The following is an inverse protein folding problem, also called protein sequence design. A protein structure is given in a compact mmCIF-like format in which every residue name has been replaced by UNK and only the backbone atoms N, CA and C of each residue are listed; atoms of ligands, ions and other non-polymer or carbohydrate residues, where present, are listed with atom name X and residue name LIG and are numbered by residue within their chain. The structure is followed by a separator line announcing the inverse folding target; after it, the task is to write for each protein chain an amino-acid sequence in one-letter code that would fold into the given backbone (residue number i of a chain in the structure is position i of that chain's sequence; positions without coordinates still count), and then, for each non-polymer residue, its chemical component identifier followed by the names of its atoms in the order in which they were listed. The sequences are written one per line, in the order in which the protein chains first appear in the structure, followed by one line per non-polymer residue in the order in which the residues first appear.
data_IF_250225192201
#
_entry.id   IF_250225192201
#
_cell.length_a   1.000
_cell.length_b   1.000
_cell.length_c   1.000
_cell.angle_alpha   90.00
_cell.angle_beta   90.00
_cell.angle_gamma   90.00
#
_symmetry.space_group_name_H-M   'P 1'
#
loop_
_entity.id
_entity.type
_entity.pdbx_description
1 polymer ?
#
# COMPACT_ATOMS: atom_id res chain seq x y z
N UNK A 1 9.73 3.16 -9.47
CA UNK A 1 10.28 2.79 -7.95
C UNK A 1 9.11 2.77 -7.36
N UNK A 2 9.27 1.38 -6.57
CA UNK A 2 8.08 0.89 -6.11
C UNK A 2 8.17 0.60 -4.15
N UNK A 3 7.49 0.48 -3.40
CA UNK A 3 7.29 0.16 -2.04
C UNK A 3 6.08 -0.53 -1.88
N UNK A 4 6.49 -1.87 -0.58
CA UNK A 4 5.43 -2.11 -0.08
C UNK A 4 4.91 -1.69 1.11
N UNK A 5 4.27 -0.99 1.38
CA UNK A 5 3.49 -0.60 2.74
C UNK A 5 2.06 -1.34 3.12
N UNK A 6 2.14 -1.92 4.17
CA UNK A 6 0.15 -2.55 4.99
C UNK A 6 -0.39 -1.10 5.42
N UNK A 7 -1.55 -0.94 4.89
CA UNK A 7 -2.12 -0.20 6.07
C UNK A 7 -3.28 -1.02 6.47
N UNK A 8 -2.75 -0.30 7.93
CA UNK A 8 -3.64 -0.94 8.58
C UNK A 8 -4.55 -0.32 9.49
N UNK A 9 -5.85 -1.02 9.59
CA UNK A 9 -7.16 -0.08 9.92
C UNK A 9 -8.12 -1.11 10.99
N UNK A 10 -7.96 -0.58 12.06
CA UNK A 10 -8.49 -0.89 13.21
C UNK A 10 -9.94 -0.63 13.37
N UNK A 11 -10.88 -1.92 14.00
CA UNK A 11 -12.26 -1.78 14.14
C UNK A 11 -12.32 -2.33 15.30
N UNK A 12 -13.16 -1.68 16.37
CA UNK A 12 -13.61 -1.74 17.52
C UNK A 12 -12.88 -3.12 18.24
N UNK A 13 -11.86 -2.88 18.93
CA UNK A 13 -11.06 -3.63 19.17
C UNK A 13 -10.54 -5.56 18.63
N UNK A 14 -10.97 -5.52 17.47
CA UNK A 14 -10.24 -6.20 16.28
C UNK A 14 -9.23 -5.48 15.48
N UNK A 15 -7.80 -5.93 14.65
CA UNK A 15 -7.39 -5.58 13.64
C UNK A 15 -8.05 -6.73 12.24
N UNK A 16 -8.85 -6.55 11.34
CA UNK A 16 -9.48 -7.16 10.69
C UNK A 16 -9.64 -6.74 9.39
N UNK A 17 -9.61 -5.82 8.97
CA UNK A 17 -9.63 -5.20 7.41
C UNK A 17 -7.99 -4.60 7.17
N UNK A 18 -7.30 -5.82 6.57
CA UNK A 18 -6.03 -5.05 6.06
C UNK A 18 -6.18 -4.48 4.77
N UNK A 19 -5.06 -3.98 4.19
CA UNK A 19 -5.34 -3.62 2.69
C UNK A 19 -3.54 -4.05 2.78
N UNK A 20 -3.09 -3.87 1.37
CA UNK A 20 -1.51 -3.55 0.88
C UNK A 20 -1.96 -2.67 -0.22
N UNK A 21 -1.33 -1.31 -0.30
CA UNK A 21 -0.95 -0.78 -1.34
C UNK A 21 0.05 -0.07 -1.86
N UNK A 22 0.66 -0.92 -2.95
CA UNK A 22 1.53 -0.62 -3.77
C UNK A 22 2.01 0.39 -4.72
N UNK A 23 2.44 1.62 -4.60
CA UNK A 23 2.92 2.77 -4.92
C UNK A 23 3.65 2.96 -5.77
N UNK A 24 3.71 3.44 -7.19
CA UNK A 24 4.55 3.27 -8.38
C UNK A 24 4.83 4.86 -8.72
N UNK A 25 5.94 5.26 -8.92
CA UNK A 25 6.12 6.24 -9.91
C UNK A 25 7.36 6.32 -10.16
N UNK A 26 7.66 7.46 -11.22
CA UNK A 26 9.46 7.29 -12.18
C UNK A 26 9.63 8.62 -11.87
N UNK A 27 10.83 9.14 -12.32
CA UNK A 27 12.14 10.49 -11.82
C UNK A 27 11.64 11.57 -12.37
N UNK A 28 10.47 11.68 -13.18
CA UNK A 28 9.85 12.63 -13.98
C UNK A 28 8.90 12.97 -12.28
N UNK A 29 8.28 12.45 -11.40
CA UNK A 29 7.46 12.98 -10.60
C UNK A 29 6.39 12.21 -11.17
N UNK A 30 6.15 11.19 -12.17
CA UNK A 30 4.41 10.86 -12.49
C UNK A 30 4.29 9.87 -12.34
N UNK A 31 3.08 9.65 -11.35
CA UNK A 31 2.63 8.50 -10.40
C UNK A 31 1.86 7.77 -11.11
N UNK A 32 1.67 6.30 -10.89
CA UNK A 32 1.23 5.41 -11.86
C UNK A 32 -0.52 4.70 -10.74
N UNK A 33 -1.00 4.40 -11.51
CA UNK A 33 -2.19 3.39 -10.99
C UNK A 33 -2.12 2.82 -9.59
N UNK A 34 -3.10 2.95 -8.28
CA UNK A 34 -2.49 2.05 -7.70
C UNK A 34 -2.81 0.24 -8.09
N UNK A 35 -2.15 -0.03 -7.70
CA UNK A 35 -2.22 -1.76 -7.35
C UNK A 35 -2.34 -2.43 -6.09
N UNK A 36 -3.44 -2.45 -5.48
CA UNK A 36 -4.16 -2.78 -4.17
C UNK A 36 -3.99 -4.45 -4.06
N UNK A 37 -3.78 -4.89 -2.68
CA UNK A 37 -3.57 -6.28 -2.21
C UNK A 37 -4.91 -6.56 -1.30
N UNK A 38 -6.24 -6.42 -1.16
CA UNK A 38 -6.84 -7.02 0.22
C UNK A 38 -6.96 -8.38 0.37
N UNK A 39 -7.87 -8.61 1.62
CA UNK A 39 -8.26 -10.07 2.38
C UNK A 39 -9.47 -10.65 1.97
N UNK A 40 -9.56 -11.56 0.91
CA UNK A 40 -10.69 -11.98 0.56
C UNK A 40 -11.29 -13.24 1.96
N UNK A 41 -12.31 -13.39 2.31
CA UNK A 41 -12.56 -14.55 2.91
C UNK A 41 -11.88 -15.81 1.92
N UNK A 42 -11.19 -17.03 3.36
CA UNK A 42 -10.57 -17.95 2.98
C UNK A 42 -11.82 -18.93 1.93
N UNK A 43 -10.93 -19.83 0.51
CA UNK A 43 -11.84 -20.63 0.09
C UNK A 43 -10.98 -21.91 -0.16
N UNK A 44 -11.68 -23.22 0.42
CA UNK A 44 -11.49 -24.45 0.80
C UNK A 44 -10.97 -25.27 -0.59
N UNK A 45 -12.16 -25.04 -2.05
CA UNK A 45 -11.97 -26.06 -3.37
C UNK A 45 -11.21 -25.61 -3.89
N UNK A 46 -9.82 -26.16 -4.31
CA UNK A 46 -8.96 -26.00 -5.20
C UNK A 46 -9.56 -25.51 -6.41
N UNK A 47 -10.17 -26.06 -7.08
CA UNK A 47 -10.54 -25.76 -8.64
C UNK A 47 -11.68 -24.26 -8.49
N UNK A 48 -11.98 -23.63 -7.56
CA UNK A 48 -12.66 -22.64 -7.05
C UNK A 48 -11.31 -21.35 -6.83
N UNK A 49 -11.12 -22.04 -6.19
CA UNK A 49 -9.69 -21.26 -5.82
C UNK A 49 -8.78 -20.68 -7.12
N UNK A 50 -8.52 -21.86 -7.87
CA UNK A 50 -7.54 -21.51 -9.41
C UNK A 50 -8.79 -20.93 -10.38
N UNK A 51 -10.15 -21.25 -10.27
CA UNK A 51 -10.29 -20.22 -11.15
C UNK A 51 -11.12 -18.69 -10.52
N UNK A 52 -11.14 -18.49 -9.43
CA UNK A 52 -10.95 -17.14 -8.84
C UNK A 52 -9.78 -16.45 -9.09
N UNK A 53 -8.74 -17.26 -8.78
CA UNK A 53 -7.11 -17.04 -9.25
C UNK A 53 -6.61 -15.78 -10.46
N UNK A 54 -7.66 -16.87 -11.37
CA UNK A 54 -7.26 -16.35 -13.15
C UNK A 54 -8.50 -15.61 -13.80
N UNK A 55 -9.91 -15.81 -12.69
CA UNK A 55 -10.28 -14.98 -13.80
C UNK A 55 -10.56 -14.21 -12.50
N UNK A 56 -10.74 -14.04 -11.43
CA UNK A 56 -11.14 -12.53 -10.62
C UNK A 56 -9.90 -12.02 -9.62
N UNK A 57 -9.02 -12.16 -10.04
CA UNK A 57 -7.57 -11.86 -9.45
C UNK A 57 -7.32 -11.78 -7.92
N UNK A 58 -8.39 -13.59 -7.57
CA UNK A 58 -8.21 -13.97 -6.02
C UNK A 58 -9.50 -13.94 -5.53
N UNK A 59 -10.61 -12.96 -6.10
CA UNK A 59 -12.12 -12.82 -5.57
C UNK A 59 -12.89 -13.69 -5.93
N UNK A 60 -13.51 -14.20 -5.05
CA UNK A 60 -14.98 -14.75 -4.90
C UNK A 60 -15.89 -14.45 -6.09
N UNK A 61 -16.62 -15.21 -6.75
CA UNK A 61 -17.87 -14.62 -7.32
C UNK A 61 -18.52 -13.34 -7.35
N UNK A 62 -18.88 -13.43 -5.77
CA UNK A 62 -20.35 -12.65 -5.25
C UNK A 62 -19.00 -11.56 -4.67
N UNK A 63 -17.90 -11.21 -4.54
CA UNK A 63 -16.52 -10.33 -4.08
C UNK A 63 -16.38 -9.55 -5.10
N UNK A 64 -16.29 -10.37 -6.12
CA UNK A 64 -15.54 -10.00 -7.97
C UNK A 64 -16.47 -9.04 -7.72
N UNK A 65 -17.81 -9.38 -8.21
CA UNK A 65 -19.06 -8.16 -8.51
C UNK A 65 -18.78 -6.58 -7.81
N UNK A 66 -18.72 -6.60 -6.93
CA UNK A 66 -18.17 -5.33 -5.77
C UNK A 66 -17.10 -4.64 -6.07
N UNK A 67 -15.98 -5.42 -6.59
CA UNK A 67 -14.43 -4.97 -6.56
C UNK A 67 -14.39 -4.93 -7.78
N UNK A 68 -14.97 -5.41 -9.19
CA UNK A 68 -14.30 -5.08 -10.59
C UNK A 68 -14.86 -3.68 -10.22
N UNK A 69 -16.23 -3.05 -10.65
CA UNK A 69 -16.71 -2.03 -10.59
C UNK A 69 -15.63 -0.86 -9.83
N UNK A 70 -15.19 -1.17 -8.42
CA UNK A 70 -14.33 -0.21 -7.99
C UNK A 70 -12.51 0.11 -8.55
N UNK A 71 -12.37 -0.93 -9.41
CA UNK A 71 -10.82 -1.11 -10.00
C UNK A 71 -11.16 -0.16 -11.18
N UNK A 72 -12.60 -0.07 -11.76
CA UNK A 72 -12.28 0.74 -12.74
C UNK A 72 -13.07 2.05 -12.75
N UNK A 73 -13.55 2.10 -11.72
CA UNK A 73 -13.84 3.59 -11.05
C UNK A 73 -12.69 4.83 -10.36
N UNK A 74 -11.59 4.36 -10.00
CA UNK A 74 -10.13 4.69 -9.03
C UNK A 74 -9.55 4.09 -10.16
N UNK A 75 -9.46 3.34 -11.46
CA UNK A 75 -8.61 3.13 -12.36
C UNK A 75 -7.47 3.08 -11.49
N UNK A 76 -7.75 1.57 -10.81
CA UNK A 76 -6.56 0.99 -9.91
C UNK A 76 -6.64 -0.40 -10.21
N UNK A 77 -5.61 -1.54 -9.61
CA UNK A 77 -5.72 -3.01 -9.38
C UNK A 77 -6.21 -3.79 -8.22
N UNK A 78 -6.86 -4.40 -8.29
CA UNK A 78 -7.36 -4.55 -7.19
C UNK A 78 -7.15 -6.53 -7.14
N UNK A 79 -6.12 -7.32 -6.10
CA UNK A 79 -6.40 -8.67 -5.93
C UNK A 79 -6.41 -8.70 -4.72
N UNK A 80 -7.13 -10.57 -4.61
CA UNK A 80 -7.40 -10.85 -3.04
C UNK A 80 -6.53 -11.86 -3.10
N UNK A 81 -6.00 -11.88 -1.70
CA UNK A 81 -4.96 -12.59 -1.34
C UNK A 81 -5.60 -12.88 0.16
N UNK A 82 -5.66 -14.36 1.04
CA UNK A 82 -6.34 -14.65 2.05
C UNK A 82 -4.74 -14.02 2.99
N UNK A 83 -3.67 -13.81 2.89
CA UNK A 83 -3.00 -12.93 3.93
C UNK A 83 -2.57 -11.60 4.00
N UNK A 84 -3.33 -10.91 2.48
CA UNK A 84 -3.03 -9.79 2.12
C UNK A 84 -1.77 -9.12 1.74
N UNK A 85 -0.63 -10.33 1.37
CA UNK A 85 0.37 -10.16 1.03
C UNK A 85 0.54 -10.30 -0.04
N UNK A 86 1.81 -10.08 -0.96
CA UNK A 86 2.33 -9.81 -2.27
C UNK A 86 2.71 -11.51 -2.55
N UNK A 87 2.66 -12.08 -3.70
CA UNK A 87 2.95 -13.32 -4.14
C UNK A 87 3.75 -12.95 -5.66
N UNK A 88 4.25 -14.27 -6.00
CA UNK A 88 4.95 -14.18 -7.43
C UNK A 88 4.02 -13.67 -8.88
N UNK A 89 2.78 -14.33 -8.24
CA UNK A 89 1.48 -14.14 -9.17
C UNK A 89 1.23 -12.61 -9.60
N UNK A 90 1.26 -12.27 -8.70
CA UNK A 90 0.71 -10.77 -8.12
C UNK A 90 1.68 -10.05 -8.78
N UNK A 91 3.08 -9.66 -8.66
CA UNK A 91 4.34 -9.82 -9.49
C UNK A 91 4.40 -10.20 -10.59
N UNK A 92 4.13 -10.75 -10.96
CA UNK A 92 4.30 -10.91 -12.98
C UNK A 92 2.90 -9.83 -13.58
N UNK A 93 1.89 -9.83 -12.74
CA UNK A 93 0.45 -9.04 -12.79
C UNK A 93 0.65 -7.65 -13.40
N UNK A 94 1.95 -7.47 -12.19
CA UNK A 94 2.19 -6.35 -12.10
C UNK A 94 3.03 -5.61 -12.54
N UNK A 95 4.39 -6.34 -13.05
CA UNK A 95 5.36 -6.00 -14.16
C UNK A 95 4.32 -5.94 -15.51
N UNK A 96 3.66 -6.82 -15.80
CA UNK A 96 2.75 -6.59 -17.53
C UNK A 96 1.77 -5.51 -17.40
N UNK A 97 1.19 -5.38 -15.69
CA UNK A 97 0.44 -3.78 -16.03
C UNK A 97 1.23 -2.93 -16.45
N UNK A 98 2.11 -2.86 -15.86
CA UNK A 98 2.87 -1.04 -15.92
C UNK A 98 3.69 -1.19 -16.85
N UNK A 99 4.59 -2.31 -17.40
CA UNK A 99 5.54 -2.52 -18.42
C UNK A 99 5.04 -3.26 -20.02
N UNK A 100 4.11 -3.84 -20.04
CA UNK A 100 3.87 -4.28 -21.54
C UNK A 100 3.98 -3.17 -22.63
N UNK A 101 2.91 -2.16 -22.46
CA UNK A 101 2.74 -1.23 -23.00
C UNK A 101 3.47 -0.09 -23.38
N UNK A 102 4.54 -0.42 -22.72
CA UNK A 102 5.73 0.97 -23.06
C UNK A 102 6.06 1.33 -24.31
N UNK A 103 6.04 2.24 -25.26
CA UNK A 103 6.21 2.62 -26.40
C UNK A 103 7.82 2.50 -26.96
N UNK A 104 8.28 2.75 -25.71
CA UNK A 104 10.45 2.55 -25.84
C UNK A 104 10.53 1.22 -25.37
N UNK A 105 9.47 -0.08 -25.09
CA UNK A 105 10.05 -1.26 -24.26
C UNK A 105 11.42 -1.83 -25.56
N UNK A 106 10.97 -1.66 -26.77
CA UNK A 106 11.90 -2.56 -27.92
C UNK A 106 13.55 -1.82 -27.77
N UNK A 107 13.49 -0.40 -27.04
CA UNK A 107 14.94 0.27 -27.35
C UNK A 107 15.23 0.31 -26.45
N UNK A 108 14.61 0.97 -24.98
CA UNK A 108 14.88 1.02 -24.10
C UNK A 108 14.98 -0.10 -22.56
N UNK A 109 15.53 0.05 -22.09
CA UNK A 109 15.45 -0.75 -20.67
C UNK A 109 14.52 -0.09 -19.43
N UNK A 110 14.30 -0.10 -18.10
CA UNK A 110 13.75 0.63 -17.49
C UNK A 110 14.59 -0.23 -16.58
N UNK A 111 15.54 0.55 -15.20
CA UNK A 111 15.20 0.26 -14.06
C UNK A 111 14.01 0.33 -12.96
N UNK A 112 13.83 -0.96 -12.44
CA UNK A 112 12.54 -1.10 -11.47
C UNK A 112 13.48 -0.96 -9.93
N UNK A 113 13.74 -0.72 -8.57
CA UNK A 113 14.05 -0.49 -7.51
C UNK A 113 12.99 -1.22 -6.35
N UNK A 114 13.20 -2.52 -5.88
CA UNK A 114 11.90 -3.20 -5.03
C UNK A 114 12.69 -3.56 -3.57
N UNK A 115 12.49 -3.37 -2.86
CA UNK A 115 12.88 -4.03 -1.58
C UNK A 115 13.70 -5.52 -1.91
N UNK A 116 14.03 -5.82 -0.58
CA UNK A 116 14.41 -7.18 -0.37
C UNK A 116 13.67 -8.33 -0.48
N UNK A 117 12.12 -8.09 -0.33
CA UNK A 117 10.55 -9.10 -0.36
C UNK A 117 11.29 -10.12 -1.38
N UNK A 118 11.12 -11.27 -0.87
CA UNK A 118 11.79 -12.34 -1.80
C UNK A 118 10.71 -12.67 -3.06
N UNK A 119 9.41 -12.15 -2.75
CA UNK A 119 8.71 -12.84 -3.81
C UNK A 119 8.42 -11.95 -4.93
N UNK A 120 9.55 -10.83 -4.54
CA UNK A 120 9.96 -9.60 -6.03
C UNK A 120 10.69 -10.13 -7.00
N UNK A 121 11.53 -11.51 -6.61
CA UNK A 121 12.93 -12.59 -7.18
C UNK A 121 12.23 -13.20 -7.36
N UNK A 122 11.13 -13.80 -7.67
CA UNK A 122 10.97 -15.42 -8.13
C UNK A 122 11.61 -15.77 -9.77
N UNK A 123 11.91 -16.47 -9.84
CA UNK A 123 12.40 -17.10 -11.24
C UNK A 123 11.05 -16.68 -12.21
N UNK A 124 10.09 -16.99 -12.12
CA UNK A 124 8.87 -16.29 -12.76
C UNK A 124 8.41 -14.43 -12.76
N UNK A 125 8.87 -13.92 -11.81
CA UNK A 125 9.00 -12.08 -11.59
C UNK A 125 10.44 -11.61 -12.21
N UNK A 126 11.49 -12.31 -12.11
CA UNK A 126 12.72 -12.00 -12.80
C UNK A 126 12.51 -12.15 -14.48
N UNK A 127 12.21 -13.55 -14.80
CA UNK A 127 12.01 -13.97 -16.31
C UNK A 127 11.13 -13.14 -17.26
N UNK A 128 10.00 -12.86 -16.17
CA UNK A 128 8.96 -11.57 -16.74
C UNK A 128 9.41 -10.40 -17.18
N UNK A 129 10.19 -9.81 -16.03
CA UNK A 129 11.08 -8.68 -15.96
C UNK A 129 12.03 -8.64 -17.34
N UNK A 130 12.69 -9.45 -17.47
CA UNK A 130 13.63 -9.95 -18.72
C UNK A 130 12.31 -9.78 -19.55
N UNK A 131 11.72 -10.38 -20.04
CA UNK A 131 10.73 -10.19 -21.16
C UNK A 131 9.97 -9.06 -21.39
N UNK A 132 10.21 -8.10 -20.65
CA UNK A 132 9.70 -6.66 -20.58
C UNK A 132 10.56 -5.27 -20.59
N UNK A 133 11.95 -5.67 -21.11
CA UNK A 133 13.13 -4.99 -20.90
C UNK A 133 13.21 -3.94 -19.57
N UNK A 134 12.77 -5.11 -18.35
CA UNK A 134 13.16 -4.30 -17.40
C UNK A 134 14.21 -4.94 -16.14
N UNK A 135 15.04 -4.14 -15.66
CA UNK A 135 15.93 -3.97 -15.07
C UNK A 135 15.97 -3.92 -13.64
N UNK A 136 15.52 -5.61 -12.80
CA UNK A 136 15.49 -5.77 -11.28
C UNK A 136 16.56 -5.33 -10.18
N UNK A 137 16.53 -4.15 -9.84
CA UNK A 137 17.31 -3.92 -8.74
C UNK A 137 16.89 -4.41 -6.88
N UNK A 138 17.61 -4.54 -6.67
CA UNK A 138 17.46 -5.15 -5.04
C UNK A 138 18.17 -3.85 -4.25
N UNK A 139 17.21 -3.40 -3.35
CA UNK A 139 17.56 -2.19 -2.43
C UNK A 139 17.85 -2.94 -1.29
N UNK A 140 19.21 -3.19 -1.39
CA UNK A 140 19.73 -3.51 0.27
C UNK A 140 18.81 -3.90 1.53
N UNK A 141 18.73 -4.85 2.46
CA UNK A 141 18.13 -4.56 3.37
C UNK A 141 18.81 -3.58 4.38
N UNK A 142 17.84 -3.09 5.40
CA UNK A 142 18.43 -2.04 6.10
C UNK A 142 18.84 -0.95 5.48
N UNK A 143 18.87 -0.57 4.28
CA UNK A 143 19.40 0.94 3.47
C UNK A 143 17.77 1.46 2.79
N UNK A 144 16.90 0.74 2.80
CA UNK A 144 15.45 1.61 2.38
C UNK A 144 15.30 2.79 2.54
N UNK A 145 15.41 3.56 4.25
CA UNK A 145 15.31 4.75 4.96
C UNK A 145 16.04 5.53 3.92
N UNK A 146 17.35 5.45 3.18
CA UNK A 146 18.41 6.27 2.36
C UNK A 146 18.43 5.93 1.00
N UNK A 147 17.92 4.73 0.09
CA UNK A 147 17.65 4.25 -0.73
C UNK A 147 16.63 4.39 -1.54
N UNK A 148 15.63 4.00 -1.06
CA UNK A 148 14.41 3.70 -1.53
C UNK A 148 13.39 5.07 -1.58
N UNK A 149 13.85 6.28 -2.53
CA UNK A 149 12.68 7.09 -2.91
C UNK A 149 11.55 7.14 -2.42
N UNK A 150 11.15 6.34 -1.99
CA UNK A 150 9.64 5.79 -2.03
C UNK A 150 9.17 5.86 -0.09
N UNK A 151 9.87 5.52 0.54
CA UNK A 151 10.30 5.62 2.03
C UNK A 151 10.79 6.67 2.29
N UNK A 152 11.87 7.23 1.96
CA UNK A 152 12.09 8.78 1.92
C UNK A 152 11.62 9.63 1.64
N UNK A 153 10.56 9.92 0.56
CA UNK A 153 9.81 10.83 0.24
C UNK A 153 8.13 10.62 0.94
N UNK A 154 7.44 9.64 0.04
CA UNK A 154 6.28 9.80 -0.54
C UNK A 154 5.58 8.70 0.55
N UNK A 155 5.80 7.65 1.19
CA UNK A 155 5.62 7.22 2.33
C UNK A 155 4.84 8.13 3.53
N UNK A 156 5.72 8.82 4.07
CA UNK A 156 5.18 9.62 5.61
C UNK A 156 4.12 10.50 5.19
N UNK A 157 3.98 11.19 4.09
CA UNK A 157 2.79 12.24 3.70
C UNK A 157 1.58 11.20 3.27
N UNK A 158 1.92 10.35 2.33
CA UNK A 158 0.43 9.11 2.06
C UNK A 158 -0.12 9.21 3.62
N UNK A 159 0.73 8.18 4.09
CA UNK A 159 0.45 7.87 5.95
C UNK A 159 -0.27 9.09 6.40
N UNK A 160 0.17 9.83 6.18
CA UNK A 160 -0.41 11.60 6.71
C UNK A 160 -1.78 11.63 6.74
N UNK A 161 -1.97 11.64 5.21
CA UNK A 161 -3.02 12.33 4.50
C UNK A 161 -4.16 10.69 4.63
N UNK A 162 -3.93 9.18 5.08
CA UNK A 162 -4.74 8.62 5.04
C UNK A 162 -5.10 8.57 6.59
N UNK A 163 -4.58 8.97 7.47
CA UNK A 163 -4.34 9.34 9.31
C UNK A 163 -5.61 10.40 9.51
N UNK A 164 -5.70 11.40 8.42
CA UNK A 164 -6.52 12.70 8.95
C UNK A 164 -7.64 12.24 8.31
N UNK A 165 -7.96 10.94 6.99
CA UNK A 165 -9.51 10.53 6.53
C UNK A 165 -9.56 9.68 7.84
N UNK A 166 -8.95 8.52 8.18
CA UNK A 166 -9.52 8.18 9.39
C UNK A 166 -9.80 9.12 10.33
N UNK A 167 -9.08 9.97 11.13
CA UNK A 167 -9.63 11.20 12.09
C UNK A 167 -11.06 11.31 11.93
N UNK A 168 -11.40 12.01 10.03
CA UNK A 168 -12.63 12.95 10.23
C UNK A 168 -13.79 11.93 10.15
N UNK A 169 -13.17 10.45 9.93
CA UNK A 169 -14.68 9.28 9.91
C UNK A 169 -14.64 9.31 11.15
N UNK A 170 -14.12 9.02 11.93
CA UNK A 170 -14.17 9.01 13.41
C UNK A 170 -14.95 10.11 14.07
N UNK A 171 -14.96 11.04 13.71
CA UNK A 171 -15.01 12.25 14.35
C UNK A 171 -16.68 12.35 13.61
N UNK A 172 -17.24 11.90 12.79
CA UNK A 172 -18.20 11.62 12.27
C UNK A 172 -19.03 10.87 12.39
N UNK A 173 -18.27 9.33 12.84
CA UNK A 173 -19.35 8.41 13.54
C UNK A 173 -19.59 8.81 15.11
N UNK A 174 -18.61 9.53 15.88
CA UNK A 174 -18.70 9.95 16.78
C UNK A 174 -20.17 11.09 17.32
N UNK A 175 -19.87 11.83 16.61
CA UNK A 175 -21.40 13.38 15.99
C UNK A 175 -22.78 12.29 15.96
N UNK A 176 -22.50 11.30 14.96
CA UNK A 176 -24.03 10.84 14.52
C UNK A 176 -24.22 9.75 15.70
N UNK A 177 -23.82 9.12 16.56
CA UNK A 177 -23.99 7.98 17.53
C UNK A 177 -24.48 9.39 18.66
N UNK A 178 -24.34 10.70 19.10
CA UNK A 178 -24.19 11.76 19.68
C UNK A 178 -25.70 11.90 19.46
N UNK A 179 -26.06 12.12 18.32
CA UNK A 179 -27.18 12.76 17.91
C UNK A 179 -28.43 11.80 17.40
N UNK A 180 -27.99 10.13 17.79
CA UNK A 180 -28.76 9.21 17.90
C UNK A 180 -29.63 8.59 19.24
N UNK A 181 -28.39 9.53 20.16
CA UNK A 181 -28.44 8.84 21.42
C UNK A 181 -28.73 7.35 21.71
N UNK A 182 -27.25 6.90 20.65
CA UNK A 182 -27.18 5.57 20.57
C UNK A 182 -25.33 5.21 21.58
N UNK A 183 -25.58 3.90 21.75
CA UNK A 183 -24.14 3.71 22.46
C UNK A 183 -22.94 3.73 21.14
N UNK A 184 -22.09 4.62 20.86
CA UNK A 184 -21.19 4.61 19.99
C UNK A 184 -20.16 3.26 19.94
N UNK A 185 -20.31 2.72 18.67
CA UNK A 185 -19.25 1.68 18.31
C UNK A 185 -18.37 2.05 16.94
N UNK A 186 -17.24 1.95 17.11
CA UNK A 186 -16.60 2.41 16.01
C UNK A 186 -16.76 1.41 15.06
N UNK A 187 -16.90 1.89 13.60
CA UNK A 187 -17.32 1.10 12.20
C UNK A 187 -15.34 1.14 11.76
N UNK A 188 -15.13 -0.03 10.93
CA UNK A 188 -14.39 0.24 10.21
C UNK A 188 -14.92 0.95 8.67
N UNK A 189 -14.01 1.95 8.05
CA UNK A 189 -14.02 2.18 6.22
C UNK A 189 -14.60 0.68 5.83
N UNK A 190 -15.73 1.20 4.47
CA UNK A 190 -16.05 -0.48 3.96
C UNK A 190 -15.34 -0.06 2.62
N UNK A 191 -14.35 -1.25 2.36
CA UNK A 191 -13.98 -1.18 1.10
C UNK A 191 -13.88 -0.04 -0.17
N UNK A 192 -15.25 0.22 -0.59
CA UNK A 192 -15.29 1.19 -1.70
C UNK A 192 -14.75 2.37 -0.89
N UNK A 193 -14.62 3.15 0.44
CA UNK A 193 -14.54 3.68 1.11
C UNK A 193 -12.76 3.84 1.60
N UNK A 194 -12.25 2.85 1.16
CA UNK A 194 -10.72 2.28 1.72
C UNK A 194 -9.71 2.77 0.44
N UNK A 195 -10.85 1.99 -0.35
CA UNK A 195 -9.88 2.48 -2.32
C UNK A 195 -10.07 3.63 -2.07
N UNK A 196 -11.05 4.63 -2.19
CA UNK A 196 -11.20 5.79 -2.36
C UNK A 196 -10.00 6.72 -1.58
N UNK A 197 -10.13 6.24 -0.21
CA UNK A 197 -8.78 6.77 0.22
C UNK A 197 -7.49 6.76 0.05
N UNK A 198 -7.01 5.66 -0.36
CA UNK A 198 -5.78 4.89 -0.59
C UNK A 198 -5.73 5.71 -2.49
N UNK A 199 -6.34 5.70 -3.21
CA UNK A 199 -6.32 6.71 -4.10
C UNK A 199 -6.23 8.19 -3.82
N UNK A 200 -7.10 8.38 -3.66
CA UNK A 200 -6.97 10.08 -2.91
C UNK A 200 -5.20 10.67 -2.47
N UNK A 201 -5.24 9.77 -1.15
CA UNK A 201 -3.82 9.85 -0.72
C UNK A 201 -2.63 9.77 -1.24
N UNK A 202 -2.79 8.75 -2.49
CA UNK A 202 -1.54 8.75 -3.63
C UNK A 202 -1.43 9.75 -4.39
N UNK A 203 -2.80 10.12 -5.45
CA UNK A 203 -2.79 10.88 -6.41
C UNK A 203 -2.73 12.53 -5.57
N UNK A 204 -3.27 12.84 -4.39
CA UNK A 204 -2.93 14.37 -3.42
C UNK A 204 -1.86 14.22 -3.31
N UNK A 205 -0.73 13.84 -3.32
CA UNK A 205 0.79 14.17 -3.25
C UNK A 205 0.99 15.21 -4.44
N UNK A 206 2.08 15.78 -3.93
CA UNK A 206 2.53 16.85 -5.06
C UNK A 206 3.40 16.05 -5.78
N UNK A 207 3.85 16.48 -6.94
CA UNK A 207 4.98 15.70 -7.92
C UNK A 207 6.02 16.31 -7.65
N UNK A 208 6.79 17.49 -7.24
CA UNK A 208 7.58 17.51 -6.23
C UNK A 208 8.13 16.57 -4.87
N UNK A 209 6.85 16.12 -4.28
CA UNK A 209 7.16 15.27 -3.18
C UNK A 209 8.00 13.55 -3.56
N UNK A 210 7.84 13.28 -5.12
CA UNK A 210 8.11 12.32 -5.70
C UNK A 210 9.65 12.76 -6.48
N UNK A 211 9.97 13.55 -7.22
CA UNK A 211 11.14 14.05 -7.86
C UNK A 211 12.73 14.52 -7.04
N UNK A 212 12.04 15.28 -5.24
CA UNK A 212 12.51 15.13 -4.29
C UNK A 212 13.00 13.89 -4.29
N UNK A 213 12.54 13.01 -4.17
CA UNK A 213 12.64 11.50 -3.61
C UNK A 213 13.49 10.82 -4.04
N UNK A 214 13.43 10.97 -5.56
CA UNK A 214 15.01 10.38 -6.56
C UNK A 214 16.44 11.20 -6.41
N UNK A 215 15.98 12.76 -6.04
CA UNK A 215 17.24 13.48 -5.98
C UNK A 215 17.63 13.17 -4.88
N UNK A 216 17.02 13.02 -3.94
CA UNK A 216 17.51 12.65 -2.14
C UNK A 216 18.35 11.26 -1.64
N UNK A 217 18.11 10.48 -2.88
CA UNK A 217 18.60 9.05 -2.89
C UNK A 217 19.51 8.99 -4.06
N UNK A 218 19.88 10.47 -4.56
CA UNK A 218 20.86 10.34 -5.59
C UNK A 218 20.57 9.55 -6.98
N UNK A 219 19.53 8.98 -7.30
CA UNK A 219 19.04 8.14 -8.67
C UNK A 219 19.03 8.70 -9.21
N UNK A 220 18.90 10.71 -9.63
CA UNK A 220 18.99 11.46 -10.58
C UNK A 220 20.06 12.41 -10.10
N UNK A 221 21.14 13.15 -11.07
CA UNK A 221 22.08 13.94 -10.62
C UNK A 221 21.13 15.67 -10.47
N UNK A 222 20.81 15.88 -10.15
CA UNK A 222 20.60 17.49 -9.77
C UNK A 222 21.00 18.55 -8.43
N UNK A 223 21.45 19.84 -8.78
CA UNK A 223 21.83 20.46 -7.90
C UNK A 223 20.53 21.41 -6.83
N UNK A 224 21.08 20.97 -5.77
CA UNK A 224 20.58 21.96 -4.69
C UNK A 224 18.85 21.14 -3.94
N UNK A 225 18.34 20.13 -2.78
CA UNK A 225 17.21 19.88 -2.98
C UNK A 225 16.93 21.69 -1.86
N UNK A 226 15.88 21.59 -1.79
CA UNK A 226 14.86 22.29 -0.80
C UNK A 226 14.11 21.24 -0.06
N UNK A 227 14.40 21.67 1.92
CA UNK A 227 13.93 20.89 2.67
C UNK A 227 12.62 21.68 3.49
N UNK A 228 11.28 20.95 3.21
CA UNK A 228 10.14 21.06 3.77
C UNK A 228 9.58 20.24 5.06
N UNK A 229 10.19 20.51 6.31
CA UNK A 229 9.39 19.70 7.22
C UNK A 229 7.73 19.93 7.47
N UNK A 230 6.90 19.35 7.65
CA UNK A 230 5.33 19.67 7.96
C UNK A 230 5.29 18.75 9.08
N UNK A 231 5.73 19.31 10.55
CA UNK A 231 4.76 19.05 11.97
C UNK A 231 3.44 18.80 11.53
N UNK A 232 2.49 17.87 12.15
CA UNK A 232 1.21 17.36 12.59
C UNK A 232 1.09 17.22 13.95
N UNK A 233 0.73 17.88 14.99
CA UNK A 233 0.21 18.10 15.87
C UNK A 233 -1.55 17.27 15.56
N UNK A 234 -1.54 16.71 16.82
CA UNK A 234 -3.18 16.00 17.12
C UNK A 234 -3.56 16.48 18.16
N UNK A 235 -4.77 17.30 18.50
CA UNK A 235 -5.50 18.02 19.70
C UNK A 235 -5.67 16.79 20.76
N UNK A 236 -5.05 17.44 22.11
CA UNK A 236 -5.21 16.12 23.11
C UNK A 236 -6.58 15.96 23.49
N UNK A 237 -8.02 16.56 23.83
CA UNK A 237 -8.90 15.90 23.74
C UNK A 237 -9.64 15.08 22.69
N UNK A 238 -9.32 14.80 21.82
CA UNK A 238 -9.44 13.12 21.03
C UNK A 238 -8.58 11.88 21.00
N UNK A 239 -7.27 12.39 21.29
CA UNK A 239 -6.58 11.81 22.19
C UNK A 239 -7.51 10.81 23.48
N UNK A 240 -7.94 11.79 24.53
CA UNK A 240 -8.20 11.36 25.21
C UNK A 240 -9.95 10.56 25.44
N UNK A 241 -10.61 11.06 24.10
CA UNK A 241 -11.61 10.00 23.58
C UNK A 241 -11.63 8.19 23.17
N UNK A 242 -9.93 8.74 22.28
CA UNK A 242 -9.33 7.49 22.02
C UNK A 242 -9.27 6.32 23.22
N UNK A 243 -8.43 6.95 24.28
CA UNK A 243 -8.18 6.05 25.35
C UNK A 243 -9.41 5.58 26.06
N UNK A 244 -10.15 6.74 26.37
CA UNK A 244 -11.70 5.97 27.19
C UNK A 244 -12.31 5.01 26.88
N UNK A 245 -12.30 4.68 24.97
CA UNK A 245 -13.01 3.49 24.38
C UNK A 245 -11.81 2.44 24.18
N UNK A 246 -10.95 2.40 24.55
CA UNK A 246 -9.62 0.90 24.53
C UNK A 246 -9.23 1.26 23.14
N UNK A 247 -9.41 2.48 22.28
CA UNK A 247 -9.05 1.95 20.87
C UNK A 247 -7.40 2.86 20.62
N UNK A 248 -6.73 2.53 21.49
CA UNK A 248 -5.25 2.93 21.70
C UNK A 248 -4.95 1.46 22.48
N UNK A 249 -3.84 0.93 22.38
CA UNK A 249 -3.24 0.03 23.28
C UNK A 249 -1.91 0.63 23.40
N UNK A 250 -1.21 0.24 24.91
CA UNK A 250 0.00 0.22 25.37
C UNK A 250 0.48 -0.81 25.27
N UNK A 251 0.65 -1.17 23.89
CA UNK A 251 2.24 -2.40 23.89
C UNK A 251 2.61 -2.40 22.50
N UNK A 252 3.38 -1.82 22.82
CA UNK A 252 4.70 -1.85 21.28
C UNK A 252 5.46 -2.76 22.69
N UNK A 253 5.69 -3.87 22.43
CA UNK A 253 6.98 -4.50 22.63
C UNK A 253 7.56 -4.58 22.11
N UNK A 254 8.78 -3.99 22.31
CA UNK A 254 10.45 -4.31 21.88
C UNK A 254 11.05 -5.39 21.66
N UNK A 255 10.46 -6.66 22.30
CA UNK A 255 11.45 -7.46 21.80
C UNK A 255 10.64 -8.78 20.59
N UNK A 256 9.20 -8.22 19.93
CA UNK A 256 8.72 -8.42 18.99
C UNK A 256 9.57 -8.53 17.55
N UNK A 257 10.57 -7.85 17.44
CA UNK A 257 11.55 -7.83 16.49
C UNK A 257 12.72 -8.33 16.86
N UNK A 258 13.12 -8.88 17.38
CA UNK A 258 14.24 -9.81 18.07
C UNK A 258 13.64 -11.44 18.18
N UNK A 259 13.76 -12.49 16.93
CA UNK A 259 13.71 -13.66 17.20
C UNK A 259 15.42 -14.09 16.53
N UNK A 260 16.20 -14.15 17.38
CA UNK A 260 17.74 -14.40 17.12
C UNK A 260 17.38 -16.27 17.01
N UNK A 261 18.13 -16.07 16.24
CA UNK A 261 18.58 -17.83 15.22
C UNK A 261 19.41 -18.47 16.42
N UNK A 262 19.07 -19.61 17.21
CA UNK A 262 20.17 -20.48 17.52
C UNK A 262 20.46 -22.00 17.13
N UNK A 263 21.04 -22.03 16.22
CA UNK A 263 21.22 -23.26 15.94
C UNK A 263 21.24 -24.27 17.26
N UNK A 264 20.78 -25.81 16.80
CA UNK A 264 21.44 -26.79 16.56
C UNK A 264 20.97 -27.75 15.24
#
# INVERSE_FOLDING_TARGET
MTTYRPVWIKCGGKSKDRATAMVMADSTGKKYPLLLVLKPPAYKIKAVVQKNLTLRQGFGKQLWKDVEPLQNWFQCRIYGNTTAWWNSLIGVDFLRYYFTDRPDRATKKVLLLWDDFSAHFTDEVVACAAELNVVLEKIPPRFTWMCQPADVTWIRPMKSQLRKMWISSIRRQVKNSKSQNSTFKLQAPKRPTLVQWLTDAWFGLAEAIITNGFAKCKNVHQDEAVDETVETTVPVDVLSELVANSAVDDTIDPTDDIEGSTTN
#
